data_IF_827571085802
#
_entry.id   IF_827571085802
#
_cell.length_a   1.000
_cell.length_b   1.000
_cell.length_c   1.000
_cell.angle_alpha   90.00
_cell.angle_beta   90.00
_cell.angle_gamma   90.00
#
_symmetry.space_group_name_H-M   'P 1'
#
loop_
_entity.id
_entity.type
_entity.pdbx_description
1 polymer ?
#
# COMPACT_ATOMS: atom_id res chain seq x y z
N UNK A 1 12.36 -16.71 -13.39
CA UNK A 1 11.70 -15.41 -13.03
C UNK A 1 12.62 -14.75 -11.54
N UNK A 2 13.13 -13.85 -12.44
CA UNK A 2 14.07 -13.12 -11.15
C UNK A 2 13.91 -12.02 -9.91
N UNK A 3 14.09 -12.61 -8.98
CA UNK A 3 13.62 -11.99 -7.20
C UNK A 3 14.34 -10.68 -7.96
N UNK A 4 13.94 -9.27 -7.57
CA UNK A 4 14.28 -7.78 -7.85
C UNK A 4 16.05 -7.81 -7.28
N UNK A 5 17.10 -8.02 -8.43
CA UNK A 5 18.35 -7.44 -7.60
C UNK A 5 18.93 -6.32 -7.15
N UNK A 6 19.41 -5.81 -5.88
CA UNK A 6 20.32 -5.42 -5.28
C UNK A 6 20.40 -4.10 -5.96
N UNK A 7 21.21 -4.84 -7.15
CA UNK A 7 21.65 -2.99 -8.05
C UNK A 7 20.21 -2.30 -8.95
N UNK A 8 19.45 -3.32 -9.54
CA UNK A 8 18.52 -2.64 -9.45
C UNK A 8 17.39 -1.71 -8.97
N UNK A 9 17.65 -2.60 -7.97
CA UNK A 9 16.45 -1.27 -6.91
C UNK A 9 17.59 0.14 -6.80
N UNK A 10 19.02 -0.07 -6.90
CA UNK A 10 19.99 1.18 -6.60
C UNK A 10 19.62 2.03 -7.69
N UNK A 11 19.83 1.09 -9.01
CA UNK A 11 19.33 2.06 -10.19
C UNK A 11 18.21 2.67 -10.47
N UNK A 12 17.09 1.99 -10.18
CA UNK A 12 16.19 2.80 -9.70
C UNK A 12 16.28 4.16 -8.88
N UNK A 13 16.73 4.11 -7.60
CA UNK A 13 16.75 5.00 -6.31
C UNK A 13 17.53 6.25 -7.19
N UNK A 14 19.14 5.78 -7.69
CA UNK A 14 19.75 6.69 -8.32
C UNK A 14 19.32 7.46 -9.84
N UNK A 15 18.34 6.87 -10.70
CA UNK A 15 17.51 7.33 -11.59
C UNK A 15 16.74 8.68 -11.04
N UNK A 16 15.70 8.00 -9.97
CA UNK A 16 14.77 8.84 -9.41
C UNK A 16 14.96 10.27 -8.76
N UNK A 17 16.50 10.20 -8.03
CA UNK A 17 17.21 11.07 -7.43
C UNK A 17 17.89 12.33 -8.70
N UNK A 18 18.05 11.22 -9.65
CA UNK A 18 18.62 12.62 -10.35
C UNK A 18 17.51 13.17 -11.38
N UNK A 19 16.21 12.54 -11.54
CA UNK A 19 14.97 13.31 -12.24
C UNK A 19 14.71 14.44 -11.39
N UNK A 20 14.31 13.63 -10.00
CA UNK A 20 14.43 15.00 -8.62
C UNK A 20 15.13 16.40 -9.06
N UNK A 21 16.96 16.19 -9.08
CA UNK A 21 17.19 17.26 -9.39
C UNK A 21 17.13 17.72 -10.82
N UNK A 22 16.47 17.85 -11.59
CA UNK A 22 16.69 17.86 -13.03
C UNK A 22 17.57 17.77 -13.40
N UNK A 23 18.12 16.66 -13.65
CA UNK A 23 20.07 16.19 -14.01
C UNK A 23 19.76 15.45 -15.21
N UNK A 24 20.25 15.83 -16.26
CA UNK A 24 20.56 14.57 -17.53
C UNK A 24 21.55 13.37 -17.15
N UNK A 25 21.58 12.45 -17.14
CA UNK A 25 22.58 11.74 -17.21
C UNK A 25 24.04 11.75 -17.07
N UNK A 26 23.95 12.60 -18.42
CA UNK A 26 25.30 13.54 -18.62
C UNK A 26 25.97 14.25 -17.72
N UNK A 27 24.95 15.03 -17.22
CA UNK A 27 25.31 15.84 -16.12
C UNK A 27 25.64 15.21 -14.95
N UNK A 28 25.10 14.02 -14.85
CA UNK A 28 25.44 13.48 -13.68
C UNK A 28 26.52 12.96 -13.40
N UNK A 29 27.10 12.23 -15.05
CA UNK A 29 27.99 11.63 -15.41
C UNK A 29 29.33 12.64 -14.72
N UNK A 30 29.16 13.57 -15.29
CA UNK A 30 30.48 14.64 -15.15
C UNK A 30 30.28 15.23 -13.50
N UNK A 31 29.63 15.24 -13.05
CA UNK A 31 29.38 15.25 -11.64
C UNK A 31 30.24 14.44 -10.96
N UNK A 32 29.76 12.87 -11.10
CA UNK A 32 30.56 11.96 -10.19
C UNK A 32 32.26 11.44 -11.14
N UNK A 33 32.75 12.49 -11.77
CA UNK A 33 33.80 11.90 -13.15
C UNK A 33 33.37 10.79 -13.70
N UNK A 34 32.77 10.13 -14.30
CA UNK A 34 32.11 8.99 -14.93
C UNK A 34 31.71 9.32 -16.13
N UNK A 35 31.59 8.08 -17.00
CA UNK A 35 31.02 8.29 -18.58
C UNK A 35 29.80 8.00 -18.36
N UNK A 36 29.30 8.48 -19.22
CA UNK A 36 27.37 8.65 -19.39
C UNK A 36 27.01 7.39 -19.46
N UNK A 37 27.26 6.54 -20.19
CA UNK A 37 27.35 5.02 -20.37
C UNK A 37 27.56 4.71 -19.37
N UNK A 38 28.34 4.61 -18.25
CA UNK A 38 28.12 4.03 -17.32
C UNK A 38 27.20 4.43 -16.21
N UNK A 39 26.90 5.40 -16.18
CA UNK A 39 25.41 5.99 -15.28
C UNK A 39 24.18 5.04 -15.77
N UNK A 40 24.16 5.53 -17.28
CA UNK A 40 23.10 4.07 -17.67
C UNK A 40 22.96 3.32 -17.11
N UNK A 41 24.39 2.17 -17.79
CA UNK A 41 24.68 1.08 -16.87
C UNK A 41 24.21 0.74 -15.36
N UNK A 42 24.49 2.05 -14.63
CA UNK A 42 24.13 1.81 -12.85
C UNK A 42 22.20 2.25 -13.00
N UNK A 43 21.98 2.97 -13.89
CA UNK A 43 20.39 2.71 -13.98
C UNK A 43 19.51 1.94 -14.04
N UNK A 44 20.32 1.23 -14.84
CA UNK A 44 19.59 0.07 -15.49
C UNK A 44 19.92 -1.25 -14.37
N UNK A 45 21.34 -1.33 -13.59
CA UNK A 45 21.40 -2.23 -12.72
C UNK A 45 21.99 -3.03 -13.25
N UNK A 46 22.56 -3.28 -14.42
CA UNK A 46 23.60 -3.67 -15.30
C UNK A 46 24.42 -3.86 -15.08
N UNK A 47 25.45 -2.60 -14.25
CA UNK A 47 26.99 -2.75 -13.92
C UNK A 47 26.54 -2.63 -12.26
N UNK A 48 27.67 -3.21 -11.73
CA UNK A 48 27.85 -3.62 -9.96
C UNK A 48 29.13 -2.21 -9.92
N UNK A 49 28.41 -1.44 -9.08
CA UNK A 49 29.39 -0.06 -8.70
C UNK A 49 30.13 -0.88 -7.62
N UNK A 50 31.38 0.02 -7.21
CA UNK A 50 31.60 -0.20 -6.05
C UNK A 50 31.17 1.22 -4.89
N UNK A 51 31.54 0.69 -3.51
CA UNK A 51 30.85 1.30 -2.28
C UNK A 51 31.25 2.58 -2.86
N UNK A 52 32.96 3.11 -3.04
CA UNK A 52 33.05 4.03 -3.04
C UNK A 52 32.62 4.90 -3.80
N UNK A 53 32.29 3.98 -5.36
CA UNK A 53 31.47 4.66 -6.30
C UNK A 53 30.09 5.41 -5.97
N UNK A 54 28.98 4.63 -5.26
CA UNK A 54 28.24 4.91 -4.73
C UNK A 54 28.16 5.84 -3.32
N UNK A 55 29.18 6.32 -2.61
CA UNK A 55 29.23 7.35 -1.90
C UNK A 55 29.42 8.45 -2.79
N UNK A 56 30.42 8.74 -3.82
CA UNK A 56 30.31 9.96 -4.82
C UNK A 56 29.24 10.07 -5.32
N UNK A 57 28.17 8.71 -6.09
CA UNK A 57 27.05 9.19 -6.00
C UNK A 57 26.42 10.00 -5.38
N UNK A 58 26.31 9.65 -3.96
CA UNK A 58 24.95 10.33 -2.97
C UNK A 58 25.91 11.22 -2.40
N UNK A 59 27.01 11.76 -2.50
CA UNK A 59 27.31 13.17 -2.50
C UNK A 59 26.98 13.82 -3.53
N UNK A 60 26.87 13.46 -4.54
CA UNK A 60 26.63 14.38 -6.01
C UNK A 60 25.40 14.69 -6.51
N UNK A 61 24.72 13.68 -5.80
CA UNK A 61 22.93 13.51 -5.44
C UNK A 61 22.29 14.25 -4.59
N UNK A 62 23.48 15.12 -3.52
CA UNK A 62 22.91 15.29 -2.09
C UNK A 62 21.58 14.50 -1.27
N UNK A 63 22.20 13.34 -0.99
CA UNK A 63 21.34 12.55 -0.29
C UNK A 63 22.52 11.30 0.63
N UNK A 64 22.01 11.16 1.88
CA UNK A 64 22.88 10.08 2.36
C UNK A 64 23.07 8.84 2.00
N UNK A 65 24.07 7.85 1.70
CA UNK A 65 24.09 6.70 0.79
C UNK A 65 22.94 5.56 1.43
N UNK A 66 22.64 5.66 2.60
CA UNK A 66 20.88 4.90 2.47
C UNK A 66 19.97 5.06 1.70
N UNK A 67 19.87 6.07 1.18
CA UNK A 67 18.61 6.45 0.51
C UNK A 67 18.78 5.77 -1.21
N UNK A 68 20.37 5.59 -1.54
CA UNK A 68 20.11 4.68 -2.68
C UNK A 68 20.12 3.45 -2.45
N UNK A 69 20.46 2.92 -1.21
CA UNK A 69 20.44 1.77 -0.88
C UNK A 69 19.09 1.24 -0.52
N UNK A 70 17.71 2.06 -0.62
CA UNK A 70 16.60 1.93 0.17
C UNK A 70 15.88 0.84 -1.10
N UNK A 71 15.65 -0.05 -0.15
CA UNK A 71 14.41 -1.20 -0.27
C UNK A 71 13.04 -0.31 -0.78
N UNK A 72 12.44 -0.51 -1.60
CA UNK A 72 10.89 -0.35 -1.73
C UNK A 72 10.38 -1.61 -0.76
N UNK A 73 10.19 -0.97 0.26
CA UNK A 73 9.00 -1.92 1.54
C UNK A 73 8.46 -2.79 0.81
N UNK A 74 8.75 -3.88 0.79
CA UNK A 74 7.74 -5.08 0.08
C UNK A 74 6.61 -5.13 1.24
N UNK A 75 5.47 -4.64 0.77
CA UNK A 75 4.18 -4.63 0.89
C UNK A 75 3.60 -5.54 2.18
N UNK A 76 3.22 -5.65 3.41
CA UNK A 76 2.96 -6.46 4.07
C UNK A 76 1.96 -7.61 3.99
N UNK A 77 1.25 -7.06 2.85
CA UNK A 77 0.52 -7.92 2.03
C UNK A 77 1.36 -9.06 1.53
N UNK A 78 2.11 -8.58 0.46
CA UNK A 78 3.27 -9.51 -0.50
C UNK A 78 4.00 -10.12 0.48
N UNK A 79 4.22 -10.32 1.80
CA UNK A 79 4.92 -11.29 2.59
C UNK A 79 4.13 -12.00 3.32
N UNK A 80 2.69 -11.86 3.46
CA UNK A 80 1.75 -12.20 4.07
C UNK A 80 1.06 -13.26 2.70
N UNK A 81 1.60 -12.80 1.51
CA UNK A 81 0.81 -13.90 0.48
C UNK A 81 2.19 -14.91 -0.32
N UNK A 82 3.67 -14.56 0.24
CA UNK A 82 4.82 -15.49 0.51
C UNK A 82 4.86 -16.71 1.39
N UNK A 83 4.11 -16.05 2.76
CA UNK A 83 4.10 -16.87 3.75
C UNK A 83 3.34 -18.22 3.49
N UNK A 84 1.69 -17.75 2.85
CA UNK A 84 0.98 -18.32 2.48
C UNK A 84 1.38 -19.73 1.46
N UNK A 85 2.33 -19.35 0.19
CA UNK A 85 2.51 -19.73 -1.01
C UNK A 85 3.76 -21.27 -0.25
N UNK A 86 4.53 -20.43 0.86
CA UNK A 86 5.36 -21.15 1.10
C UNK A 86 4.88 -22.26 2.38
N UNK A 87 4.11 -22.08 2.89
CA UNK A 87 3.23 -23.25 3.37
C UNK A 87 2.38 -24.32 2.26
N UNK A 88 1.77 -23.70 1.54
CA UNK A 88 1.09 -24.37 0.30
C UNK A 88 2.54 -25.28 -0.41
N UNK A 89 3.16 -25.14 -0.64
CA UNK A 89 3.93 -25.55 -1.58
C UNK A 89 4.72 -26.92 -1.23
N UNK A 90 4.10 -27.73 -2.02
CA UNK A 90 4.39 -29.41 -2.16
C UNK A 90 3.47 -30.06 -1.14
N UNK A 91 2.49 -29.59 -0.80
CA UNK A 91 1.16 -30.09 0.11
C UNK A 91 0.62 -31.16 -0.82
N UNK A 92 -0.01 -32.07 -0.23
CA UNK A 92 -1.15 -32.68 -0.90
C UNK A 92 -2.50 -32.47 -1.41
N UNK A 93 -2.97 -32.39 -2.81
CA UNK A 93 -3.84 -31.40 -3.04
C UNK A 93 -5.41 -31.53 -2.22
N UNK A 94 -5.60 -32.69 -0.95
CA UNK A 94 -6.32 -32.31 -0.25
C UNK A 94 -6.52 -31.29 0.50
N UNK A 95 -5.00 -30.82 1.22
CA UNK A 95 -4.78 -29.67 1.94
C UNK A 95 -5.16 -28.39 0.91
N UNK A 96 -4.69 -28.66 -0.33
CA UNK A 96 -4.59 -27.08 -0.86
C UNK A 96 -6.25 -26.71 -1.19
N UNK A 97 -6.73 -28.00 -1.70
CA UNK A 97 -7.84 -27.87 -1.73
C UNK A 97 -9.13 -27.32 -0.47
N UNK A 98 -9.06 -27.59 0.87
CA UNK A 98 -9.18 -27.27 2.17
C UNK A 98 -8.96 -25.99 2.43
N UNK A 99 -7.46 -25.72 1.71
CA UNK A 99 -7.19 -24.47 2.00
C UNK A 99 -7.77 -23.27 1.50
N UNK A 100 -7.73 -23.82 0.19
CA UNK A 100 -8.40 -22.79 -0.85
C UNK A 100 -10.20 -22.73 -0.81
N UNK A 101 -10.99 -23.58 -0.11
CA UNK A 101 -12.37 -23.58 0.33
C UNK A 101 -12.25 -22.71 1.67
N UNK A 102 -11.39 -22.97 2.78
CA UNK A 102 -11.81 -21.95 3.67
C UNK A 102 -11.11 -20.43 3.55
N UNK A 103 -10.30 -20.24 2.72
CA UNK A 103 -9.63 -18.87 2.56
C UNK A 103 -11.00 -18.27 1.55
N UNK A 104 -11.43 -19.30 0.86
CA UNK A 104 -12.71 -18.21 -0.55
C UNK A 104 -13.55 -18.32 0.39
N UNK A 105 -13.99 -18.72 1.27
CA UNK A 105 -15.44 -18.73 1.96
C UNK A 105 -15.18 -17.39 3.14
N UNK A 106 -14.22 -17.43 3.89
CA UNK A 106 -13.33 -16.15 4.55
C UNK A 106 -13.92 -14.87 4.05
N UNK A 107 -12.90 -15.03 2.53
CA UNK A 107 -12.46 -13.61 1.86
C UNK A 107 -13.99 -13.08 1.15
N UNK A 108 -14.93 -14.20 0.85
CA UNK A 108 -16.16 -13.75 0.18
C UNK A 108 -17.56 -13.14 1.50
N UNK A 109 -17.24 -13.75 2.69
CA UNK A 109 -17.38 -13.27 3.52
C UNK A 109 -17.08 -11.72 4.28
N UNK A 110 -15.41 -11.53 4.35
CA UNK A 110 -15.22 -10.22 4.58
C UNK A 110 -15.69 -9.28 3.43
N UNK A 111 -15.65 -9.47 2.63
CA UNK A 111 -16.27 -9.07 1.13
C UNK A 111 -17.44 -8.06 1.23
N UNK A 112 -18.38 -9.18 1.65
CA UNK A 112 -19.97 -8.85 1.79
C UNK A 112 -19.74 -8.25 2.95
N UNK A 113 -19.20 -8.42 3.87
CA UNK A 113 -19.23 -7.47 5.19
C UNK A 113 -19.37 -5.80 5.17
N UNK A 114 -17.83 -5.78 4.62
CA UNK A 114 -17.88 -4.00 4.16
C UNK A 114 -18.80 -3.69 3.19
N UNK A 115 -19.48 -4.07 2.27
CA UNK A 115 -20.58 -4.14 1.44
C UNK A 115 -21.73 -3.37 2.49
N UNK A 116 -22.23 -4.05 3.66
CA UNK A 116 -23.23 -3.99 4.87
C UNK A 116 -22.91 -2.75 5.42
N UNK A 117 -21.45 -2.70 5.88
CA UNK A 117 -21.31 -1.69 7.02
C UNK A 117 -21.12 0.00 6.32
N UNK A 118 -21.07 -0.08 4.70
CA UNK A 118 -21.48 0.83 3.89
C UNK A 118 -22.84 1.43 4.18
N UNK A 119 -23.62 0.65 3.86
CA UNK A 119 -25.19 0.90 3.85
C UNK A 119 -25.62 1.30 4.82
N UNK A 120 -25.27 0.88 6.02
CA UNK A 120 -25.80 1.24 7.48
C UNK A 120 -25.55 2.94 8.14
N UNK A 121 -24.08 2.91 7.54
CA UNK A 121 -23.59 4.65 7.87
C UNK A 121 -23.99 5.55 6.77
N UNK A 122 -24.93 4.94 5.39
CA UNK A 122 -25.23 5.72 4.47
C UNK A 122 -27.01 6.00 4.45
N UNK A 123 -27.50 4.99 5.39
CA UNK A 123 -28.58 5.17 6.13
C UNK A 123 -29.30 5.88 7.40
N UNK A 124 -28.09 5.79 7.92
CA UNK A 124 -27.64 6.92 9.59
C UNK A 124 -27.99 8.35 8.88
N UNK A 125 -27.36 8.54 8.04
CA UNK A 125 -27.17 10.36 7.66
C UNK A 125 -28.50 11.11 6.74
N UNK A 126 -29.13 10.00 6.61
CA UNK A 126 -30.14 10.74 5.78
C UNK A 126 -31.62 10.60 7.13
N UNK A 127 -31.99 10.15 8.02
CA UNK A 127 -33.16 11.30 9.18
C UNK A 127 -33.03 12.16 9.58
N UNK A 128 -32.40 13.32 9.36
CA UNK A 128 -32.31 14.89 10.06
C UNK A 128 -33.69 15.37 9.19
N UNK A 129 -34.20 15.04 7.95
CA UNK A 129 -35.33 16.26 7.54
C UNK A 129 -37.25 15.41 7.07
N UNK A 130 -37.43 16.41 8.30
CA UNK A 130 -39.07 15.89 7.75
C UNK A 130 -39.47 14.95 8.43
N UNK A 131 -39.94 14.92 9.59
CA UNK A 131 -42.16 14.99 9.79
C UNK A 131 -42.22 16.54 10.60
N UNK A 132 -42.61 17.24 10.07
CA UNK A 132 -43.44 17.94 11.24
C UNK A 132 -44.59 17.77 11.10
N UNK A 133 -44.98 17.22 12.20
CA UNK A 133 -46.24 16.51 12.71
C UNK A 133 -47.07 17.77 13.20
N UNK A 134 -47.80 18.65 12.93
CA UNK A 134 -49.40 18.84 13.87
C UNK A 134 -50.45 17.89 13.57
N UNK A 135 -50.57 17.64 15.01
CA UNK A 135 -51.42 16.83 15.33
C UNK A 135 -51.82 17.10 16.47
N UNK A 136 -52.81 18.07 16.71
CA UNK A 136 -53.91 18.83 17.68
C UNK A 136 -54.42 17.44 18.37
N UNK A 137 -54.21 17.06 19.73
CA UNK A 137 -54.43 16.35 20.50
C UNK A 137 -56.08 16.40 21.19
N UNK A 138 -56.84 15.27 20.85
CA UNK A 138 -58.11 15.30 21.37
C UNK A 138 -57.30 14.50 22.79
N UNK A 139 -58.30 15.49 24.15
CA UNK A 139 -57.67 15.15 25.07
C UNK A 139 -59.13 14.25 25.86
N UNK A 140 -59.12 12.51 25.81
CA UNK A 140 -59.80 11.61 26.39
C UNK A 140 -58.78 10.74 27.31
N UNK A 141 -58.55 10.46 28.57
CA UNK A 141 -59.41 10.50 29.62
C UNK A 141 -58.76 10.21 30.91
N UNK A 142 -60.42 10.09 31.57
CA UNK A 142 -60.01 9.71 33.11
C UNK A 142 -59.49 10.34 34.54
N UNK A 143 -60.54 10.53 35.08
CA UNK A 143 -60.33 11.10 36.52
C UNK A 143 -59.35 10.22 37.69
N UNK A 144 -59.32 10.86 38.67
CA UNK A 144 -58.69 10.63 39.82
C UNK A 144 -59.45 11.51 41.44
N UNK A 145 -59.64 11.07 42.31
CA UNK A 145 -60.93 11.43 42.87
C UNK A 145 -61.04 12.34 43.96
N UNK A 146 -61.54 12.61 44.52
CA UNK A 146 -61.62 14.02 45.92
C UNK A 146 -61.13 13.17 47.05
N UNK A 147 -60.40 13.93 48.02
CA UNK A 147 -60.41 13.85 49.05
C UNK A 147 -59.71 15.25 49.87
N UNK A 148 -60.31 16.06 50.99
CA UNK A 148 -60.08 17.03 51.68
C UNK A 148 -61.29 18.14 51.54
#
# INVERSE_FOLDING_TARGET
>A
MWVGNIYSEIGKNVRELRLQLGLTQEKLAERVHATPSYIVRIEQGTRKPTLDFLARLATSLNVPLPQLLRREAVPRESLLIREINTLLEGQPELVLRLGHRLVSTLVMFMVEEKGVKGLQKAAEGRSSYRVSMTVRGRRRDAGKPRKG
#
